data_IF_079583469142
#
_entry.id   IF_079583469142
#
_cell.length_a   1.000
_cell.length_b   1.000
_cell.length_c   1.000
_cell.angle_alpha   90.00
_cell.angle_beta   90.00
_cell.angle_gamma   90.00
#
_symmetry.space_group_name_H-M   'P 1'
#
loop_
_entity.id
_entity.type
_entity.pdbx_description
1 polymer ?
#
# COMPACT_ATOMS: atom_id res chain seq x y z
N UNK A 1 -6.94 -39.01 -20.95
CA UNK A 1 -5.33 -38.67 -20.49
C UNK A 1 -5.38 -37.16 -19.49
N UNK A 2 -4.65 -38.29 -18.14
CA UNK A 2 -4.57 -37.52 -16.91
C UNK A 2 -3.51 -38.10 -16.47
N UNK A 3 -3.47 -38.11 -14.93
CA UNK A 3 -2.44 -37.90 -13.85
C UNK A 3 -3.42 -38.81 -12.97
N UNK A 4 -2.45 -40.40 -12.85
CA UNK A 4 -2.88 -41.06 -11.68
C UNK A 4 -2.26 -41.05 -10.48
N UNK A 5 -2.98 -40.21 -9.40
CA UNK A 5 -1.80 -40.38 -8.02
C UNK A 5 -0.87 -41.83 -7.76
N UNK A 6 0.16 -42.02 -8.26
CA UNK A 6 0.75 -43.04 -7.25
C UNK A 6 1.01 -43.01 -6.00
N UNK A 7 1.48 -42.04 -5.61
CA UNK A 7 1.70 -41.98 -4.31
C UNK A 7 1.73 -40.47 -3.47
N UNK A 8 1.32 -40.34 -2.01
CA UNK A 8 1.23 -38.79 -1.12
C UNK A 8 2.04 -38.67 -0.24
N UNK A 9 3.18 -37.76 0.04
CA UNK A 9 3.39 -37.47 0.90
C UNK A 9 5.22 -37.01 1.18
N UNK A 10 5.72 -36.08 1.60
CA UNK A 10 6.71 -35.72 1.24
C UNK A 10 7.96 -36.73 0.85
N UNK A 11 8.90 -36.11 -0.50
CA UNK A 11 9.19 -37.01 -1.19
C UNK A 11 10.83 -36.64 -0.42
N UNK A 12 11.35 -37.77 0.46
CA UNK A 12 12.28 -37.99 1.30
C UNK A 12 13.15 -39.08 0.32
N UNK A 13 14.43 -39.15 0.53
CA UNK A 13 15.06 -39.77 -0.65
C UNK A 13 14.74 -41.53 -0.60
N UNK A 14 14.10 -41.89 -0.10
CA UNK A 14 13.33 -43.59 -0.56
C UNK A 14 12.68 -43.83 -1.51
N UNK A 15 12.03 -42.67 -1.70
CA UNK A 15 11.02 -42.78 -3.46
C UNK A 15 11.75 -42.73 -4.38
N UNK A 16 12.90 -41.76 -4.46
CA UNK A 16 13.90 -41.04 -5.46
C UNK A 16 14.34 -42.53 -6.11
N UNK A 17 14.77 -43.29 -4.59
CA UNK A 17 15.77 -44.15 -5.29
C UNK A 17 15.36 -45.54 -5.44
N UNK A 18 13.78 -45.70 -5.76
CA UNK A 18 13.03 -46.26 -6.54
C UNK A 18 12.99 -46.71 -7.67
N UNK A 19 12.49 -45.30 -8.06
CA UNK A 19 12.01 -44.55 -9.33
C UNK A 19 13.65 -44.24 -10.37
N UNK A 20 13.99 -45.23 -11.41
CA UNK A 20 14.92 -45.20 -12.07
C UNK A 20 15.03 -43.34 -13.46
N UNK A 21 13.60 -43.77 -13.92
CA UNK A 21 13.07 -42.45 -14.66
C UNK A 21 11.98 -41.36 -13.87
N UNK A 22 12.06 -40.62 -13.94
CA UNK A 22 11.21 -39.54 -14.04
C UNK A 22 11.20 -38.16 -14.36
N UNK A 23 10.23 -37.56 -14.33
CA UNK A 23 9.95 -36.18 -14.64
C UNK A 23 9.79 -34.92 -13.46
N UNK A 24 10.89 -34.06 -13.30
CA UNK A 24 10.57 -33.50 -12.29
C UNK A 24 11.48 -31.59 -12.87
N UNK A 25 11.25 -30.51 -11.53
CA UNK A 25 11.30 -29.50 -12.22
C UNK A 25 13.01 -29.49 -12.35
N UNK A 26 13.59 -28.30 -13.28
CA UNK A 26 14.79 -28.28 -13.56
C UNK A 26 16.07 -28.05 -12.20
N UNK A 27 16.93 -28.08 -12.38
CA UNK A 27 18.15 -27.94 -11.93
C UNK A 27 18.53 -26.11 -11.30
N UNK A 28 18.95 -25.56 -10.36
CA UNK A 28 19.42 -24.31 -10.96
C UNK A 28 18.49 -22.92 -10.72
N UNK A 29 17.13 -23.40 -10.67
CA UNK A 29 16.11 -22.51 -11.18
C UNK A 29 16.09 -21.54 -10.62
N UNK A 30 16.35 -19.70 -10.80
CA UNK A 30 16.21 -18.74 -10.04
C UNK A 30 14.95 -18.99 -9.00
N UNK A 31 14.72 -18.57 -7.95
CA UNK A 31 13.83 -18.14 -7.14
C UNK A 31 12.35 -17.16 -7.40
N UNK A 32 12.92 -16.60 -8.47
CA UNK A 32 11.54 -15.83 -9.59
C UNK A 32 10.93 -16.28 -10.52
N UNK A 33 11.72 -18.10 -11.02
CA UNK A 33 11.30 -18.60 -11.89
C UNK A 33 9.32 -18.83 -11.70
N UNK A 34 8.49 -18.72 -12.59
CA UNK A 34 7.45 -18.35 -12.42
C UNK A 34 6.43 -19.55 -13.36
N UNK A 35 7.21 -20.10 -14.26
CA UNK A 35 7.21 -21.61 -15.32
C UNK A 35 8.39 -21.54 -15.92
N UNK A 36 8.38 -23.11 -16.05
CA UNK A 36 9.58 -23.97 -16.78
C UNK A 36 8.64 -25.05 -17.36
N UNK A 37 9.54 -25.73 -18.23
CA UNK A 37 9.20 -27.38 -18.94
C UNK A 37 10.05 -28.48 -17.62
N UNK A 38 9.29 -29.24 -17.88
CA UNK A 38 9.20 -30.67 -16.75
C UNK A 38 10.66 -31.44 -17.69
N UNK A 39 11.77 -31.48 -16.19
CA UNK A 39 12.74 -32.25 -17.56
C UNK A 39 13.04 -34.09 -16.81
N UNK A 40 13.62 -34.69 -17.99
CA UNK A 40 13.52 -36.10 -17.57
C UNK A 40 14.89 -35.93 -16.67
N UNK A 41 14.94 -36.90 -15.53
CA UNK A 41 15.50 -37.12 -14.69
C UNK A 41 15.70 -38.71 -14.75
N UNK A 42 16.72 -39.20 -15.44
CA UNK A 42 17.33 -40.52 -16.01
C UNK A 42 18.47 -41.00 -14.90
N UNK A 43 19.26 -39.99 -13.97
CA UNK A 43 20.27 -40.89 -13.98
C UNK A 43 20.82 -40.33 -12.71
N UNK A 44 20.43 -41.44 -11.69
CA UNK A 44 20.86 -41.11 -9.98
C UNK A 44 22.45 -42.12 -9.95
N UNK A 45 23.65 -41.16 -9.46
CA UNK A 45 24.79 -41.78 -9.14
C UNK A 45 25.17 -43.19 -10.36
N UNK A 46 25.27 -42.55 -11.73
CA UNK A 46 25.33 -43.25 -12.98
C UNK A 46 24.56 -44.90 -13.46
N UNK A 47 23.47 -44.89 -12.57
CA UNK A 47 22.49 -46.02 -13.73
C UNK A 47 21.33 -45.05 -14.18
N UNK A 48 20.93 -45.29 -15.02
CA UNK A 48 20.13 -45.05 -15.98
C UNK A 48 20.23 -45.57 -17.63
N UNK A 49 19.12 -46.17 -18.32
CA UNK A 49 18.80 -46.81 -19.71
C UNK A 49 18.49 -45.23 -20.38
N UNK A 50 17.74 -44.61 -20.31
CA UNK A 50 16.60 -43.74 -21.18
C UNK A 50 17.53 -42.90 -21.21
N UNK A 51 18.43 -42.72 -22.36
CA UNK A 51 19.15 -41.38 -23.06
C UNK A 51 18.94 -41.10 -24.37
N UNK A 52 17.56 -41.09 -24.69
CA UNK A 52 16.80 -41.39 -26.47
C UNK A 52 15.45 -40.61 -26.03
N UNK A 53 14.51 -40.36 -25.69
CA UNK A 53 13.45 -40.31 -25.42
C UNK A 53 13.33 -39.07 -26.63
N UNK A 54 12.00 -38.88 -27.37
CA UNK A 54 11.38 -38.12 -28.72
C UNK A 54 11.17 -36.89 -28.03
N UNK A 55 11.76 -35.61 -28.37
CA UNK A 55 11.46 -34.04 -28.24
C UNK A 55 10.17 -34.54 -28.05
N UNK A 56 8.84 -34.04 -27.15
CA UNK A 56 7.92 -33.76 -27.00
C UNK A 56 6.58 -34.65 -27.01
N UNK A 57 7.16 -35.77 -26.51
CA UNK A 57 6.15 -37.16 -26.21
C UNK A 57 6.68 -37.74 -24.80
N UNK A 58 5.38 -37.93 -23.91
CA UNK A 58 5.64 -38.28 -22.61
C UNK A 58 5.16 -39.90 -22.90
N UNK A 59 5.76 -40.77 -22.67
CA UNK A 59 5.58 -42.40 -22.76
C UNK A 59 4.42 -42.76 -21.74
N UNK A 60 3.17 -43.45 -22.10
CA UNK A 60 2.24 -43.99 -20.77
C UNK A 60 3.42 -45.03 -19.82
N UNK A 61 3.28 -44.74 -18.52
CA UNK A 61 3.36 -45.11 -17.46
C UNK A 61 5.06 -44.16 -16.71
N UNK A 62 5.21 -42.99 -17.50
CA UNK A 62 6.44 -42.43 -16.82
C UNK A 62 5.72 -41.97 -15.75
N UNK A 63 6.66 -41.40 -14.95
CA UNK A 63 6.16 -40.73 -13.28
C UNK A 63 6.89 -39.40 -13.41
N UNK A 64 5.91 -38.44 -12.88
CA UNK A 64 6.02 -36.88 -13.15
C UNK A 64 6.17 -37.02 -11.42
N UNK A 65 7.27 -36.41 -11.02
CA UNK A 65 7.15 -35.95 -9.17
C UNK A 65 7.22 -34.39 -9.44
N UNK A 66 6.09 -33.84 -8.33
CA UNK A 66 5.89 -32.51 -8.45
C UNK A 66 6.09 -32.48 -6.62
N UNK A 67 7.03 -31.13 -7.19
CA UNK A 67 7.40 -30.73 -5.86
C UNK A 67 6.75 -29.80 -4.91
N UNK A 68 7.03 -30.05 -3.39
CA UNK A 68 6.17 -28.65 -2.49
C UNK A 68 6.61 -27.17 -3.41
N UNK A 69 5.27 -26.67 -2.89
CA UNK A 69 5.26 -25.60 -4.35
C UNK A 69 5.39 -25.09 -5.25
N UNK A 70 4.91 -26.54 -6.43
CA UNK A 70 4.51 -26.34 -7.30
C UNK A 70 3.56 -27.08 -8.04
N UNK A 71 2.51 -26.34 -9.12
CA UNK A 71 1.43 -27.38 -9.90
C UNK A 71 1.84 -27.87 -10.60
N UNK A 72 1.37 -28.65 -11.64
CA UNK A 72 2.08 -29.32 -12.86
C UNK A 72 0.80 -29.40 -13.88
N UNK A 73 1.12 -28.40 -14.89
CA UNK A 73 0.31 -28.07 -16.08
C UNK A 73 0.91 -29.35 -17.28
N UNK A 74 -0.55 -29.82 -17.85
CA UNK A 74 -0.31 -30.85 -18.67
C UNK A 74 -0.90 -30.04 -19.88
N UNK A 75 0.14 -30.28 -21.50
CA UNK A 75 -0.54 -29.48 -22.24
C UNK A 75 -0.18 -30.50 -23.40
N UNK A 76 -1.33 -30.89 -24.40
CA UNK A 76 -1.11 -31.48 -25.93
C UNK A 76 -1.83 -30.78 -26.59
N UNK A 77 -0.95 -30.34 -27.76
CA UNK A 77 -1.58 -29.84 -29.02
C UNK A 77 -1.70 -28.48 -28.94
N UNK A 78 -0.82 -27.92 -27.92
CA UNK A 78 -0.92 -26.25 -26.94
C UNK A 78 -2.42 -26.15 -26.40
N UNK A 79 -3.45 -27.24 -26.32
CA UNK A 79 -4.37 -26.94 -25.18
C UNK A 79 -3.42 -27.75 -24.13
N UNK A 80 -4.04 -26.82 -22.74
CA UNK A 80 -4.06 -27.70 -21.40
C UNK A 80 -5.30 -28.40 -20.98
N UNK A 81 -4.66 -29.61 -20.78
CA UNK A 81 -5.39 -31.31 -20.67
C UNK A 81 -5.75 -31.83 -19.22
N UNK A 82 -4.86 -30.94 -18.68
CA UNK A 82 -4.55 -31.22 -17.02
C UNK A 82 -4.17 -30.39 -15.99
N UNK A 83 -3.85 -30.48 -14.75
CA UNK A 83 -3.59 -29.81 -13.84
C UNK A 83 -3.51 -30.39 -12.48
N UNK A 84 -2.37 -30.38 -11.73
CA UNK A 84 -2.43 -31.36 -10.46
C UNK A 84 -1.37 -29.95 -9.52
N UNK A 85 -2.33 -29.48 -8.59
CA UNK A 85 -1.85 -28.43 -7.47
C UNK A 85 -1.07 -29.20 -6.48
N UNK A 86 -1.62 -30.39 -5.73
CA UNK A 86 -0.45 -31.11 -4.77
C UNK A 86 0.68 -31.64 -5.03
N UNK A 87 1.84 -31.88 -4.04
CA UNK A 87 3.12 -32.50 -4.41
C UNK A 87 2.80 -33.95 -4.30
N UNK A 88 3.54 -34.64 -5.03
CA UNK A 88 3.28 -35.95 -5.05
C UNK A 88 3.98 -36.51 -6.25
N UNK A 89 3.70 -37.76 -6.33
CA UNK A 89 4.37 -38.83 -7.35
C UNK A 89 2.93 -38.88 -8.61
N UNK A 90 3.19 -38.71 -9.70
CA UNK A 90 1.86 -38.85 -10.52
C UNK A 90 2.59 -39.89 -11.99
N UNK A 91 1.70 -40.59 -12.12
CA UNK A 91 1.49 -41.70 -13.05
C UNK A 91 1.21 -40.92 -14.45
N UNK A 92 1.66 -41.02 -15.64
CA UNK A 92 1.22 -40.27 -16.49
C UNK A 92 0.74 -41.53 -17.51
N UNK A 93 -1.04 -41.66 -18.13
CA UNK A 93 -1.53 -42.49 -18.44
C UNK A 93 -2.47 -41.68 -20.06
N UNK A 94 -2.55 -42.18 -21.21
CA UNK A 94 -3.21 -41.74 -22.26
C UNK A 94 -4.17 -41.64 -22.14
N UNK A 95 -4.81 -43.22 -21.60
CA UNK A 95 -5.99 -43.76 -22.02
C UNK A 95 -6.48 -43.93 -20.37
N UNK A 96 -6.01 -42.88 -19.17
CA UNK A 96 -6.91 -42.75 -18.16
C UNK A 96 -8.08 -42.20 -18.38
N UNK A 97 -9.25 -42.79 -17.88
CA UNK A 97 -10.56 -41.81 -18.21
C UNK A 97 -11.37 -41.60 -17.18
N UNK A 98 -10.76 -41.56 -15.82
CA UNK A 98 -10.90 -41.64 -14.72
C UNK A 98 -10.01 -40.32 -13.93
N UNK A 99 -8.79 -39.90 -14.68
CA UNK A 99 -8.25 -38.49 -14.02
C UNK A 99 -8.99 -37.55 -14.06
N UNK A 100 -9.88 -37.28 -12.89
CA UNK A 100 -10.87 -36.30 -12.36
C UNK A 100 -9.40 -35.40 -12.04
N UNK A 101 -9.62 -34.53 -12.49
CA UNK A 101 -8.94 -33.06 -11.63
C UNK A 101 -8.83 -33.21 -10.15
N UNK A 102 -7.92 -34.63 -9.77
CA UNK A 102 -7.65 -34.20 -7.96
C UNK A 102 -7.39 -33.41 -7.66
N UNK A 103 -8.17 -32.99 -6.74
CA UNK A 103 -7.41 -32.09 -5.33
C UNK A 103 -7.39 -30.45 -5.87
N UNK A 104 -8.58 -29.46 -6.34
CA UNK A 104 -8.13 -28.46 -5.68
C UNK A 104 -9.27 -28.73 -4.01
N UNK A 105 -8.13 -28.82 -3.15
CA UNK A 105 -8.38 -28.96 -1.83
C UNK A 105 -8.38 -27.18 -1.14
N UNK A 106 -9.49 -27.02 -0.73
CA UNK A 106 -10.11 -25.50 0.11
C UNK A 106 -9.90 -24.58 -1.04
N UNK A 107 -10.36 -24.39 -1.81
CA UNK A 107 -10.72 -22.39 -1.81
C UNK A 107 -9.32 -22.01 -2.84
N UNK A 108 -8.77 -21.81 -3.96
CA UNK A 108 -8.51 -20.92 -4.41
C UNK A 108 -8.74 -20.95 -5.78
N UNK A 109 -8.89 -22.30 -6.79
CA UNK A 109 -9.10 -22.09 -7.96
C UNK A 109 -10.82 -22.01 -8.39
N UNK A 110 -10.85 -20.53 -9.01
CA UNK A 110 -12.52 -20.52 -9.67
C UNK A 110 -13.21 -21.26 -10.16
N UNK A 111 -14.62 -21.68 -9.65
CA UNK A 111 -15.13 -22.50 -10.14
C UNK A 111 -15.49 -22.54 -11.75
N UNK A 112 -14.68 -21.86 -11.99
CA UNK A 112 -15.41 -22.18 -14.29
C UNK A 112 -14.23 -23.35 -14.34
N UNK A 113 -13.36 -23.92 -14.00
CA UNK A 113 -12.94 -24.93 -15.26
C UNK A 113 -13.45 -26.17 -14.59
N UNK A 114 -14.93 -25.96 -13.60
CA UNK A 114 -15.27 -28.24 -13.17
C UNK A 114 -16.17 -28.13 -14.70
N UNK A 115 -16.50 -27.45 -16.04
CA UNK A 115 -17.27 -27.51 -16.86
C UNK A 115 -17.09 -27.81 -18.11
N UNK A 116 -15.39 -27.31 -18.36
CA UNK A 116 -14.71 -27.49 -19.55
C UNK A 116 -14.44 -29.09 -20.25
N UNK A 117 -14.63 -29.70 -19.30
CA UNK A 117 -14.39 -31.31 -19.94
C UNK A 117 -15.49 -31.64 -21.13
N UNK A 118 -15.80 -31.11 -22.26
CA UNK A 118 -16.69 -31.64 -23.67
C UNK A 118 -15.26 -31.75 -24.19
N UNK A 119 -15.03 -33.00 -24.80
CA UNK A 119 -14.19 -33.99 -26.05
C UNK A 119 -14.11 -33.36 -27.04
N UNK A 120 -12.80 -33.24 -27.26
CA UNK A 120 -12.74 -33.43 -28.91
C UNK A 120 -11.65 -34.88 -29.20
N UNK A 121 -12.75 -35.25 -29.76
CA UNK A 121 -12.06 -36.30 -29.75
C UNK A 121 -11.30 -36.32 -31.75
N UNK A 122 -9.93 -36.74 -30.98
CA UNK A 122 -9.67 -37.32 -31.99
C UNK A 122 -8.58 -38.19 -32.36
N UNK A 123 -9.15 -39.38 -32.71
CA UNK A 123 -8.60 -40.80 -33.07
C UNK A 123 -7.20 -41.05 -33.34
N UNK A 124 -6.45 -41.97 -32.63
CA UNK A 124 -5.50 -42.91 -33.30
C UNK A 124 -4.24 -42.35 -34.28
N UNK A 125 -3.30 -41.69 -33.34
CA UNK A 125 -1.92 -42.37 -33.54
C UNK A 125 -1.22 -41.58 -32.53
N UNK A 126 0.24 -42.08 -32.67
CA UNK A 126 1.09 -41.11 -31.64
C UNK A 126 1.97 -40.03 -32.14
N UNK A 127 0.76 -39.08 -32.83
CA UNK A 127 1.48 -38.12 -33.45
C UNK A 127 1.24 -36.46 -32.52
N UNK A 128 0.35 -36.88 -31.24
CA UNK A 128 0.06 -35.91 -31.14
C UNK A 128 1.37 -34.43 -29.72
N UNK A 129 1.73 -33.92 -29.92
CA UNK A 129 2.80 -33.15 -28.95
C UNK A 129 2.53 -33.29 -27.79
N UNK A 130 2.76 -33.67 -26.72
CA UNK A 130 2.77 -33.77 -25.62
C UNK A 130 3.75 -33.29 -24.39
N UNK A 131 3.54 -32.25 -23.63
CA UNK A 131 4.34 -31.19 -22.70
C UNK A 131 3.90 -31.25 -21.36
N UNK A 132 4.84 -31.17 -20.28
CA UNK A 132 4.25 -30.89 -19.04
C UNK A 132 5.17 -29.65 -18.29
N UNK A 133 4.33 -28.55 -17.78
CA UNK A 133 4.90 -27.22 -17.26
C UNK A 133 4.54 -27.71 -15.59
N UNK A 134 5.48 -27.01 -14.86
CA UNK A 134 5.58 -26.93 -13.40
C UNK A 134 5.43 -25.00 -13.32
N UNK A 135 4.67 -24.94 -12.80
CA UNK A 135 4.27 -23.64 -12.49
C UNK A 135 4.27 -23.41 -10.77
N UNK A 136 4.85 -22.45 -10.28
CA UNK A 136 5.41 -21.47 -8.79
C UNK A 136 3.93 -21.18 -7.98
N UNK A 137 3.66 -22.54 -7.20
CA UNK A 137 2.43 -22.07 -6.17
C UNK A 137 2.99 -21.09 -5.29
N UNK A 138 4.11 -21.46 -5.12
CA UNK A 138 4.80 -20.32 -4.12
C UNK A 138 4.85 -19.04 -4.19
N UNK A 139 5.30 -18.12 -3.24
CA UNK A 139 5.67 -16.63 -3.10
C UNK A 139 6.64 -16.53 -4.10
N UNK A 140 6.88 -16.12 -4.90
CA UNK A 140 8.15 -15.37 -5.92
C UNK A 140 8.87 -14.43 -5.60
N UNK A 141 9.48 -14.50 -4.61
CA UNK A 141 10.54 -12.50 -3.16
C UNK A 141 11.32 -12.43 -4.66
N UNK A 142 11.75 -11.35 -3.90
CA UNK A 142 13.12 -10.55 -4.94
C UNK A 142 12.96 -9.72 -6.23
N UNK A 143 11.62 -9.70 -6.65
CA UNK A 143 11.36 -8.60 -7.66
C UNK A 143 11.66 -7.01 -7.40
N UNK A 144 12.42 -6.79 -7.82
CA UNK A 144 12.93 -5.27 -7.29
C UNK A 144 12.53 -4.31 -8.55
N UNK A 145 12.19 -2.82 -7.69
CA UNK A 145 11.54 -1.86 -8.36
C UNK A 145 12.46 -0.67 -7.70
N UNK A 146 11.94 0.58 -8.95
CA UNK A 146 12.31 2.10 -9.26
C UNK A 146 11.96 2.45 -9.85
N UNK A 147 11.79 3.95 -9.30
CA UNK A 147 11.05 5.09 -10.31
C UNK A 147 12.16 5.42 -11.06
N UNK A 148 12.35 5.96 -12.09
CA UNK A 148 13.21 6.54 -12.98
C UNK A 148 13.50 8.11 -12.72
N UNK A 149 11.92 8.66 -12.37
CA UNK A 149 11.56 9.92 -12.16
C UNK A 149 10.97 10.36 -10.92
N UNK A 150 10.53 10.71 -10.39
CA UNK A 150 9.75 11.50 -9.33
C UNK A 150 8.07 10.88 -9.95
N UNK A 151 7.70 10.35 -9.07
CA UNK A 151 6.00 9.90 -9.20
C UNK A 151 5.58 11.20 -7.98
N UNK A 152 3.88 11.56 -8.59
CA UNK A 152 3.40 12.30 -7.82
C UNK A 152 2.16 11.59 -7.45
N UNK A 153 1.92 12.35 -5.89
CA UNK A 153 0.36 11.91 -4.90
C UNK A 153 0.13 13.37 -4.35
N UNK A 154 -1.21 12.74 -4.11
CA UNK A 154 -2.04 13.59 -3.10
C UNK A 154 -1.88 13.23 -1.31
N UNK A 155 -1.07 14.01 -0.90
CA UNK A 155 -0.67 13.60 0.72
C UNK A 155 -1.22 14.24 1.53
N UNK A 156 -2.43 13.80 2.22
CA UNK A 156 -3.00 14.45 3.74
C UNK A 156 -2.09 15.02 4.78
N UNK A 157 -1.33 14.36 4.69
CA UNK A 157 -0.27 15.06 6.00
C UNK A 157 0.49 16.53 5.45
N UNK A 158 0.53 16.40 3.97
CA UNK A 158 1.26 17.71 3.81
C UNK A 158 0.21 18.91 3.60
N UNK A 159 -0.89 18.40 3.10
CA UNK A 159 -2.06 18.80 2.73
C UNK A 159 -1.59 19.54 1.10
N UNK A 160 -1.21 18.75 0.34
CA UNK A 160 -0.29 19.05 -1.16
C UNK A 160 -0.26 17.57 -1.49
N UNK A 161 0.19 18.37 -2.94
CA UNK A 161 0.74 17.23 -3.91
C UNK A 161 2.38 16.96 -3.74
N UNK A 162 2.93 15.36 -3.48
CA UNK A 162 4.46 15.88 -3.35
C UNK A 162 4.91 14.64 -4.47
N UNK A 163 6.17 15.13 -4.10
CA UNK A 163 6.87 14.09 -5.68
C UNK A 163 8.08 13.41 -4.96
N UNK A 164 8.27 12.35 -4.75
CA UNK A 164 9.46 11.30 -4.80
C UNK A 164 9.85 10.39 -5.76
N UNK A 165 11.14 10.09 -5.94
CA UNK A 165 11.80 8.78 -6.41
C UNK A 165 12.02 7.69 -5.44
N UNK A 166 11.42 6.33 -6.32
CA UNK A 166 10.98 5.10 -5.03
C UNK A 166 11.70 4.25 -5.61
N UNK A 167 12.55 3.52 -4.24
CA UNK A 167 12.36 2.24 -4.66
C UNK A 167 12.40 1.12 -3.85
N UNK A 168 12.49 -0.59 -4.19
CA UNK A 168 12.20 -1.64 -3.13
C UNK A 168 11.70 -2.65 -3.81
N UNK A 169 11.01 -3.69 -3.39
CA UNK A 169 11.15 -4.97 -3.53
C UNK A 169 9.61 -5.66 -3.18
N UNK A 170 8.96 -6.34 -4.15
CA UNK A 170 7.75 -6.78 -4.19
C UNK A 170 7.75 -8.25 -4.44
N UNK A 171 6.53 -9.24 -3.91
CA UNK A 171 6.89 -10.17 -3.91
C UNK A 171 5.30 -10.76 -4.56
N UNK A 172 5.38 -11.72 -5.50
CA UNK A 172 4.33 -12.31 -6.79
C UNK A 172 3.95 -13.40 -6.33
N UNK A 173 2.82 -13.94 -6.08
CA UNK A 173 2.10 -15.23 -6.18
C UNK A 173 1.48 -15.33 -7.36
N UNK A 174 1.28 -16.72 -7.96
CA UNK A 174 0.46 -16.88 -8.90
C UNK A 174 -0.87 -17.41 -8.24
N UNK A 175 -2.11 -16.98 -8.76
CA UNK A 175 -3.55 -17.67 -7.52
C UNK A 175 -3.73 -18.71 -8.36
N UNK A 176 -4.07 -18.03 -9.89
CA UNK A 176 -4.98 -19.17 -10.58
C UNK A 176 -3.69 -19.67 -11.80
N UNK A 177 -3.07 -20.84 -11.83
CA UNK A 177 -2.08 -21.71 -12.83
C UNK A 177 -2.35 -21.86 -14.53
N UNK A 178 -3.99 -21.95 -14.60
CA UNK A 178 -5.04 -21.97 -15.33
C UNK A 178 -4.66 -20.99 -16.50
N UNK A 179 -5.45 -19.94 -15.65
CA UNK A 179 -5.50 -18.14 -16.12
C UNK A 179 -4.08 -18.03 -16.30
N UNK A 180 -3.03 -18.02 -15.68
CA UNK A 180 -1.68 -17.36 -15.90
C UNK A 180 -1.16 -18.18 -17.14
N UNK A 181 -1.46 -19.61 -17.28
CA UNK A 181 -0.95 -19.96 -18.50
C UNK A 181 -1.36 -19.76 -20.20
N UNK A 182 -2.80 -19.44 -19.85
CA UNK A 182 -3.92 -19.23 -20.91
C UNK A 182 -4.21 -17.48 -21.23
N UNK A 183 -3.54 -16.66 -20.40
CA UNK A 183 -3.72 -15.59 -20.69
C UNK A 183 -2.71 -14.67 -20.09
N UNK A 184 -1.50 -14.98 -20.02
CA UNK A 184 -0.79 -14.41 -19.91
C UNK A 184 1.08 -14.53 -20.48
N UNK A 185 1.25 -15.82 -20.24
CA UNK A 185 2.14 -16.81 -20.50
C UNK A 185 2.23 -16.72 -22.12
N UNK A 186 3.37 -15.69 -23.03
CA UNK A 186 3.57 -15.86 -24.05
C UNK A 186 3.96 -17.51 -24.52
N UNK A 187 3.71 -17.97 -25.91
CA UNK A 187 3.83 -19.26 -26.33
C UNK A 187 5.28 -20.09 -26.74
N UNK A 188 6.31 -18.95 -26.54
CA UNK A 188 7.58 -18.82 -26.62
C UNK A 188 8.24 -19.42 -25.26
N UNK A 189 7.19 -19.47 -24.19
CA UNK A 189 7.79 -20.07 -23.05
C UNK A 189 7.26 -21.22 -22.74
N UNK A 190 6.03 -21.36 -23.50
CA UNK A 190 5.65 -22.89 -23.59
C UNK A 190 6.43 -23.62 -24.47
N UNK A 191 7.95 -23.76 -24.76
CA UNK A 191 8.63 -24.62 -25.34
C UNK A 191 9.89 -24.65 -24.17
N UNK A 192 10.37 -26.73 -24.75
CA UNK A 192 11.21 -26.76 -23.93
C UNK A 192 12.47 -26.15 -23.77
N UNK A 193 13.11 -25.94 -22.89
CA UNK A 193 14.49 -25.14 -22.01
C UNK A 193 14.29 -23.61 -21.74
N UNK A 194 13.29 -23.16 -22.11
CA UNK A 194 12.91 -21.95 -21.80
C UNK A 194 11.93 -21.40 -20.34
N UNK A 195 12.81 -20.69 -19.67
CA UNK A 195 12.38 -20.25 -18.17
C UNK A 195 11.59 -19.00 -18.08
N UNK A 196 10.30 -19.01 -17.94
CA UNK A 196 9.55 -17.55 -17.63
C UNK A 196 10.38 -17.55 -16.11
N UNK A 197 10.68 -16.36 -16.13
CA UNK A 197 10.97 -15.10 -14.78
C UNK A 197 10.58 -13.97 -14.85
N UNK A 198 10.10 -13.63 -13.80
CA UNK A 198 9.61 -12.32 -13.91
C UNK A 198 10.68 -11.29 -13.58
N UNK A 199 11.43 -11.23 -13.16
CA UNK A 199 12.87 -10.48 -13.50
C UNK A 199 13.73 -10.69 -14.24
N UNK A 200 13.78 -11.48 -15.41
CA UNK A 200 14.27 -11.51 -16.70
C UNK A 200 14.06 -10.43 -17.53
N UNK A 201 15.27 -9.43 -17.87
CA UNK A 201 14.71 -8.56 -18.78
C UNK A 201 14.72 -8.35 -20.20
N UNK A 202 14.80 -9.25 -20.38
CA UNK A 202 14.51 -9.99 -21.96
C UNK A 202 13.26 -10.51 -22.33
N UNK A 203 12.14 -10.42 -21.05
CA UNK A 203 11.17 -11.13 -21.34
C UNK A 203 10.29 -9.86 -21.33
N UNK A 204 9.59 -9.66 -22.27
CA UNK A 204 8.42 -8.50 -22.34
C UNK A 204 7.56 -8.25 -21.78
N UNK A 205 7.18 -9.54 -21.92
CA UNK A 205 6.00 -9.89 -20.51
C UNK A 205 5.92 -9.63 -19.01
N UNK A 206 7.25 -10.17 -18.54
CA UNK A 206 7.47 -9.60 -17.24
C UNK A 206 7.69 -8.28 -17.12
N UNK A 207 8.82 -7.48 -18.23
CA UNK A 207 8.52 -5.93 -18.53
C UNK A 207 7.37 -5.12 -18.43
N UNK A 208 6.39 -5.86 -19.22
CA UNK A 208 4.96 -5.20 -18.78
C UNK A 208 4.89 -5.18 -17.68
N UNK A 209 4.74 -6.70 -16.65
CA UNK A 209 3.73 -6.59 -15.21
C UNK A 209 4.79 -5.39 -14.33
N UNK A 210 6.49 -5.17 -14.53
CA UNK A 210 6.92 -4.02 -13.93
C UNK A 210 6.51 -2.93 -13.83
N UNK A 211 6.12 -2.59 -15.30
CA UNK A 211 5.74 -1.38 -15.56
C UNK A 211 4.52 -0.60 -15.30
N UNK A 212 3.57 -2.07 -14.83
CA UNK A 212 1.80 -1.57 -14.32
C UNK A 212 2.33 -1.79 -12.91
N UNK A 213 2.87 -2.33 -12.27
CA UNK A 213 3.67 -1.88 -10.74
C UNK A 213 4.32 -0.40 -10.54
N UNK A 214 5.03 -0.22 -11.42
CA UNK A 214 5.65 1.08 -11.22
C UNK A 214 4.41 1.78 -11.37
N UNK A 215 3.74 2.33 -12.47
CA UNK A 215 2.67 2.80 -12.74
C UNK A 215 1.65 2.86 -12.10
N UNK A 216 1.27 1.69 -10.97
CA UNK A 216 0.43 1.65 -9.33
C UNK A 216 0.89 2.52 -8.27
N UNK A 217 2.38 2.57 -8.36
CA UNK A 217 2.72 3.47 -7.09
C UNK A 217 2.35 4.62 -6.74
N UNK A 218 1.88 5.63 -7.68
CA UNK A 218 1.43 6.90 -7.41
C UNK A 218 0.05 6.51 -6.39
N UNK A 219 -0.86 6.14 -6.77
CA UNK A 219 -2.12 5.31 -6.51
C UNK A 219 -2.16 4.66 -5.50
N UNK A 220 -1.56 3.93 -4.93
CA UNK A 220 -0.95 3.18 -4.04
C UNK A 220 -0.72 3.65 -2.79
N UNK A 221 0.38 4.83 -3.06
CA UNK A 221 0.99 6.03 -1.88
C UNK A 221 -0.61 7.09 -1.84
N UNK A 222 -1.02 7.48 -2.79
CA UNK A 222 -2.06 8.06 -2.16
C UNK A 222 -3.26 7.28 -1.35
N UNK A 223 -3.75 6.87 -1.94
CA UNK A 223 -4.33 5.26 -1.01
C UNK A 223 -3.65 5.56 0.52
N UNK A 224 -2.55 4.79 0.63
CA UNK A 224 -1.69 4.31 2.19
C UNK A 224 -1.85 5.46 2.69
N UNK A 225 -1.66 6.57 2.36
CA UNK A 225 -1.00 8.32 2.88
C UNK A 225 -2.65 9.13 3.27
N UNK A 226 -3.12 8.30 2.39
CA UNK A 226 -4.88 9.07 2.79
C UNK A 226 -5.90 8.53 3.65
N UNK A 227 -5.31 7.31 4.07
CA UNK A 227 -5.94 6.38 5.18
C UNK A 227 -5.88 7.05 6.19
N UNK A 228 -7.06 7.75 7.02
CA UNK A 228 -6.88 8.13 8.54
C UNK A 228 -6.49 6.56 9.65
N UNK A 229 -6.61 5.64 9.09
CA UNK A 229 -6.56 4.12 10.12
C UNK A 229 -5.10 4.18 10.18
N UNK A 230 -4.21 4.83 8.85
CA UNK A 230 -2.47 4.30 9.16
C UNK A 230 -2.27 6.21 9.50
N UNK A 231 -3.12 6.75 10.19
CA UNK A 231 -2.41 7.72 10.63
C UNK A 231 -2.12 9.24 9.44
N UNK A 232 -2.15 8.81 8.69
CA UNK A 232 -1.54 9.84 7.09
C UNK A 232 -0.47 10.19 6.97
N UNK A 233 0.79 9.28 7.41
CA UNK A 233 1.95 9.53 7.48
C UNK A 233 2.36 8.47 6.56
N UNK A 234 3.43 8.48 5.70
CA UNK A 234 4.53 8.09 4.88
C UNK A 234 5.49 7.20 5.61
N UNK A 235 5.52 7.76 6.71
CA UNK A 235 6.90 7.59 7.41
C UNK A 235 6.61 5.91 8.37
N UNK A 236 5.17 6.03 7.94
CA UNK A 236 4.71 4.55 8.36
C UNK A 236 4.93 3.23 7.64
N UNK A 237 4.95 3.69 6.09
CA UNK A 237 4.76 2.37 5.28
C UNK A 237 6.34 1.53 5.66
N UNK A 238 7.50 2.26 6.03
CA UNK A 238 8.50 1.30 6.49
C UNK A 238 8.08 0.61 7.61
N UNK A 239 7.50 0.84 8.14
CA UNK A 239 6.96 -0.11 9.36
C UNK A 239 5.97 -1.00 8.95
N UNK A 240 5.27 -0.73 8.11
CA UNK A 240 4.06 -1.73 7.57
C UNK A 240 3.97 -2.37 6.35
N UNK A 241 4.50 -2.34 5.95
CA UNK A 241 5.24 -2.90 4.21
C UNK A 241 3.52 -3.98 3.93
N UNK A 242 2.98 -4.57 4.69
CA UNK A 242 1.90 -5.43 4.44
C UNK A 242 0.80 -4.35 4.24
N UNK A 243 0.61 -3.21 4.88
CA UNK A 243 -0.40 -2.26 4.59
C UNK A 243 0.15 -1.75 3.62
N UNK A 244 0.81 -1.09 2.66
CA UNK A 244 1.16 -0.23 1.82
C UNK A 244 1.19 -1.53 0.61
N UNK A 245 1.46 -3.35 0.73
CA UNK A 245 1.35 -4.26 -0.01
C UNK A 245 -0.20 -4.09 -0.82
N UNK A 246 -1.27 -4.12 0.16
CA UNK A 246 -2.49 -4.25 0.04
C UNK A 246 -2.82 -2.90 -0.99
N UNK A 247 -2.73 -1.62 -0.21
CA UNK A 247 -2.50 -0.26 -1.25
C UNK A 247 -2.58 -0.84 -3.11
N UNK A 248 -1.15 -1.37 -3.01
CA UNK A 248 -0.98 -1.21 -4.08
C UNK A 248 -1.28 -2.29 -4.72
N UNK A 249 -1.34 -3.76 -4.48
CA UNK A 249 -2.51 -4.96 -4.68
C UNK A 249 -3.99 -4.19 -5.39
N UNK A 250 -4.38 -3.41 -4.57
CA UNK A 250 -5.79 -2.60 -5.10
C UNK A 250 -5.45 -1.88 -6.44
N UNK A 251 -4.15 -0.74 -6.05
CA UNK A 251 -4.37 0.08 -7.30
C UNK A 251 -4.19 -0.78 -8.58
N UNK A 252 -2.93 -1.84 -8.37
CA UNK A 252 -2.92 -2.89 -9.76
C UNK A 252 -4.40 -3.35 -9.89
N UNK A 253 -5.06 -4.02 -9.31
CA UNK A 253 -6.53 -4.51 -9.61
C UNK A 253 -7.40 -3.78 -9.86
N UNK A 254 -7.58 -2.43 -9.64
CA UNK A 254 -8.02 -1.24 -10.31
C UNK A 254 -8.09 -0.80 -11.70
N UNK A 255 -6.64 -1.07 -11.88
CA UNK A 255 -6.53 -0.68 -13.24
C UNK A 255 -5.80 -1.42 -14.11
N UNK A 256 -5.90 -2.50 -13.87
CA UNK A 256 -4.96 -4.03 -14.49
C UNK A 256 -5.49 -5.48 -14.16
N UNK A 257 -6.35 -5.53 -13.33
CA UNK A 257 -7.24 -6.51 -13.09
C UNK A 257 -6.51 -7.94 -12.85
N UNK A 258 -5.41 -7.73 -12.32
CA UNK A 258 -4.27 -9.00 -12.49
C UNK A 258 -4.83 -10.45 -11.44
N UNK A 259 -5.95 -10.33 -10.96
CA UNK A 259 -6.39 -11.45 -10.38
C UNK A 259 -6.88 -12.19 -11.03
N UNK A 260 -7.61 -11.42 -12.08
CA UNK A 260 -9.14 -11.86 -12.97
C UNK A 260 -8.61 -11.56 -14.51
N UNK A 261 -7.51 -11.15 -14.60
CA UNK A 261 -7.25 -10.92 -16.28
C UNK A 261 -6.22 -11.93 -16.25
N UNK A 262 -5.25 -12.11 -15.44
CA UNK A 262 -3.80 -12.92 -15.56
C UNK A 262 -3.27 -14.02 -14.14
N UNK A 263 -4.12 -14.15 -13.28
CA UNK A 263 -3.85 -15.25 -12.35
C UNK A 263 -2.80 -14.75 -11.55
N UNK A 264 -2.99 -13.70 -11.00
CA UNK A 264 -1.53 -13.13 -10.78
C UNK A 264 -2.13 -11.84 -9.31
N UNK A 265 -0.62 -12.24 -8.19
CA UNK A 265 -1.37 -11.06 -6.48
C UNK A 265 -0.10 -10.87 -6.45
N UNK A 266 -0.58 -9.26 -6.17
CA UNK A 266 1.09 -9.05 -5.30
C UNK A 266 0.43 -9.41 -3.82
N UNK A 267 1.80 -9.75 -3.10
CA UNK A 267 1.74 -10.49 -1.75
C UNK A 267 2.27 -9.15 -0.79
N UNK A 268 3.35 -9.18 -0.69
CA UNK A 268 4.10 -8.02 -0.02
C UNK A 268 4.94 -7.32 -0.78
N UNK A 269 5.49 -6.19 -0.25
CA UNK A 269 6.09 -4.89 -0.70
C UNK A 269 6.94 -4.48 0.32
N UNK A 270 8.46 -4.24 0.44
CA UNK A 270 9.31 -3.45 0.93
C UNK A 270 9.59 -2.17 0.01
N UNK A 271 9.32 -0.97 0.76
CA UNK A 271 9.91 -0.36 0.39
C UNK A 271 11.17 0.01 0.89
N UNK A 272 12.59 -0.07 0.14
CA UNK A 272 14.10 0.40 0.20
C UNK A 272 14.35 2.19 0.71
N UNK A 273 13.47 2.66 -0.25
CA UNK A 273 14.08 4.25 -0.09
C UNK A 273 12.72 4.89 -0.53
N UNK A 274 12.69 6.41 -0.70
CA UNK A 274 11.42 7.27 -0.61
C UNK A 274 12.52 8.36 -0.45
N UNK A 275 12.64 8.96 -1.90
CA UNK A 275 13.60 10.09 -1.80
C UNK A 275 12.87 11.32 -2.31
N UNK A 276 12.12 12.43 -1.69
CA UNK A 276 11.35 13.61 -2.02
C UNK A 276 12.16 14.01 -2.89
N UNK A 277 11.11 14.80 -3.66
CA UNK A 277 11.62 16.08 -4.32
C UNK A 277 12.08 17.04 -3.87
N UNK A 278 12.91 18.25 -4.27
CA UNK A 278 13.70 19.24 -3.50
C UNK A 278 12.13 20.50 -2.94
N UNK A 279 11.51 20.64 -3.55
CA UNK A 279 10.04 21.21 -3.35
C UNK A 279 9.46 20.45 -1.90
N UNK A 280 9.08 19.45 -2.09
CA UNK A 280 8.44 18.67 -1.08
C UNK A 280 9.42 18.41 0.54
N UNK A 281 10.62 18.43 0.18
CA UNK A 281 11.60 18.19 1.23
C UNK A 281 11.19 19.63 2.27
N UNK A 282 11.36 20.53 1.04
CA UNK A 282 11.52 22.04 1.63
C UNK A 282 9.47 22.42 2.44
N UNK A 283 8.82 21.90 1.43
CA UNK A 283 6.87 22.03 2.57
C UNK A 283 7.28 21.35 3.84
N UNK A 284 8.05 20.03 3.70
CA UNK A 284 8.16 18.70 4.51
C UNK A 284 8.92 19.26 5.82
N UNK A 285 9.66 20.40 6.05
CA UNK A 285 10.39 21.14 6.78
C UNK A 285 9.76 22.65 7.37
N UNK A 286 9.04 22.83 6.73
CA UNK A 286 7.99 23.97 6.92
C UNK A 286 6.25 23.47 7.86
N UNK A 287 6.71 22.24 7.40
CA UNK A 287 5.30 21.21 7.83
C UNK A 287 5.69 21.13 9.58
N UNK A 288 6.93 20.49 9.44
CA UNK A 288 7.64 19.54 10.72
C UNK A 288 7.75 20.88 11.21
N UNK A 289 8.06 22.42 11.06
CA UNK A 289 7.90 23.83 12.13
C UNK A 289 6.93 24.23 12.52
N UNK A 290 5.80 24.02 11.73
CA UNK A 290 4.48 24.54 12.10
C UNK A 290 3.95 23.28 13.10
N UNK A 291 4.07 22.14 12.97
CA UNK A 291 3.63 21.23 13.73
C UNK A 291 4.86 20.73 15.15
N UNK A 292 5.48 21.56 15.03
CA UNK A 292 6.44 21.70 16.51
C UNK A 292 6.13 22.61 17.07
N UNK A 293 5.31 24.45 16.79
CA UNK A 293 4.88 24.99 17.75
C UNK A 293 3.21 25.05 17.74
N UNK A 294 2.45 23.83 16.92
CA UNK A 294 1.34 23.83 17.13
C UNK A 294 1.22 22.52 17.57
N UNK A 295 1.29 22.62 18.98
CA UNK A 295 1.17 21.68 19.89
C UNK A 295 1.36 21.78 21.41
N UNK A 296 1.41 21.25 22.41
CA UNK A 296 1.79 21.47 23.94
C UNK A 296 3.61 21.80 24.15
N UNK A 297 4.24 21.40 23.01
CA UNK A 297 5.79 22.36 22.56
C UNK A 297 5.86 23.85 22.10
N UNK A 298 5.15 24.07 21.20
CA UNK A 298 4.63 25.26 21.34
C UNK A 298 4.12 26.42 22.10
N UNK A 299 2.92 25.59 22.53
CA UNK A 299 2.27 26.49 23.68
C UNK A 299 3.28 26.17 24.90
N UNK A 300 4.13 25.56 25.12
CA UNK A 300 5.30 25.56 26.42
C UNK A 300 6.51 26.92 26.09
N UNK A 301 6.64 26.64 24.60
CA UNK A 301 7.91 28.26 24.61
C UNK A 301 6.72 29.19 23.87
N UNK A 302 5.32 29.42 23.59
CA UNK A 302 4.80 30.53 23.69
C UNK A 302 4.69 30.92 25.70
N UNK A 303 4.41 30.21 26.47
CA UNK A 303 4.42 30.67 27.52
C UNK A 303 5.70 31.04 28.06
N UNK A 304 6.58 30.22 27.49
CA UNK A 304 8.28 30.56 28.83
C UNK A 304 8.26 32.03 28.01
N UNK A 305 8.26 31.81 26.37
CA UNK A 305 8.56 33.49 25.77
C UNK A 305 7.67 35.01 26.16
N UNK A 306 6.72 34.29 26.90
CA UNK A 306 5.88 35.15 27.58
C UNK A 306 6.27 35.48 28.86
N UNK A 307 6.36 34.62 29.32
CA UNK A 307 6.69 34.22 31.29
C UNK A 307 8.48 35.55 31.18
N UNK A 308 9.13 35.01 30.35
CA UNK A 308 10.46 35.94 29.87
C UNK A 308 10.76 37.42 29.51
N UNK A 309 9.22 37.49 28.89
CA UNK A 309 8.73 39.02 28.76
C UNK A 309 8.29 39.86 29.87
N UNK A 310 8.11 38.64 30.76
CA UNK A 310 7.27 39.53 31.69
C UNK A 310 8.16 39.71 33.04
N UNK A 311 9.19 38.45 33.37
CA UNK A 311 10.47 38.94 33.85
C UNK A 311 11.40 40.18 33.56
N UNK A 312 11.42 40.10 32.18
CA UNK A 312 12.01 41.51 31.93
C UNK A 312 11.62 42.82 32.02
N UNK A 313 10.49 42.56 31.53
CA UNK A 313 9.45 44.09 31.78
C UNK A 313 9.19 44.29 33.37
N UNK A 314 9.38 43.52 34.42
CA UNK A 314 9.53 43.75 35.74
C UNK A 314 10.97 44.20 36.10
N UNK A 315 12.05 43.44 35.89
CA UNK A 315 13.14 43.63 36.16
C UNK A 315 13.67 44.97 35.30
N UNK A 316 13.22 45.59 34.14
CA UNK A 316 13.73 46.72 33.55
C UNK A 316 12.60 48.20 34.23
N UNK A 317 11.09 47.63 34.69
CA UNK A 317 10.62 48.80 34.97
C UNK A 317 9.49 48.83 36.45
N UNK A 318 10.08 48.16 37.17
CA UNK A 318 9.87 47.59 38.05
C UNK A 318 8.87 47.48 38.59
N UNK A 319 8.47 47.70 39.97
CA UNK A 319 6.72 47.40 39.99
C UNK A 319 5.73 48.37 39.79
N UNK A 320 5.75 49.37 38.94
CA UNK A 320 5.15 50.07 38.60
C UNK A 320 4.80 49.57 36.89
N UNK A 321 5.94 48.91 36.14
CA UNK A 321 5.83 48.41 34.44
C UNK A 321 5.30 47.33 34.82
N UNK A 322 4.83 46.08 35.79
CA UNK A 322 4.11 45.37 35.96
C UNK A 322 2.71 45.54 35.47
N UNK A 323 2.15 47.08 36.59
CA UNK A 323 0.80 47.17 37.08
C UNK A 323 0.52 47.99 35.39
N UNK A 324 1.68 48.76 34.80
CA UNK A 324 1.17 49.39 33.32
C UNK A 324 1.15 48.41 32.61
N UNK A 325 1.92 47.05 32.39
CA UNK A 325 1.68 46.00 31.09
C UNK A 325 0.24 45.16 31.74
N UNK A 326 -0.16 45.25 32.73
CA UNK A 326 -1.38 44.57 33.29
C UNK A 326 -2.59 45.38 32.98
N UNK A 327 -2.61 46.64 33.21
CA UNK A 327 -3.58 47.54 32.34
C UNK A 327 -3.44 47.70 31.06
N UNK A 328 -2.13 47.64 30.10
CA UNK A 328 -2.17 47.38 28.72
C UNK A 328 -2.94 46.56 28.24
N UNK A 329 -2.65 45.13 28.89
CA UNK A 329 -3.04 43.69 28.31
C UNK A 329 -4.72 43.70 28.34
N UNK A 330 -4.90 44.27 29.85
CA UNK A 330 -6.58 44.48 29.91
C UNK A 330 -7.24 44.93 28.64
N UNK A 331 -6.31 46.18 28.58
CA UNK A 331 -7.07 47.44 27.54
C UNK A 331 -6.83 47.07 25.73
N UNK A 332 -5.98 45.62 26.03
CA UNK A 332 -5.46 45.38 24.40
C UNK A 332 -6.59 43.98 23.81
N UNK A 333 -7.26 43.48 25.41
CA UNK A 333 -7.85 42.42 24.77
C UNK A 333 -7.07 41.45 25.18
N UNK A 334 -5.63 41.19 24.89
CA UNK A 334 -4.74 39.63 25.19
C UNK A 334 -5.33 38.89 26.17
N UNK A 335 -5.82 39.43 27.33
CA UNK A 335 -6.60 38.44 28.26
C UNK A 335 -7.15 37.30 27.85
N UNK A 336 -8.17 37.20 26.62
CA UNK A 336 -8.68 36.62 26.22
C UNK A 336 -8.19 35.23 25.04
N UNK A 337 -6.85 35.26 25.16
CA UNK A 337 -6.27 34.44 24.71
C UNK A 337 -5.90 32.85 25.95
N UNK A 338 -6.42 32.86 26.99
CA UNK A 338 -6.26 31.93 27.47
C UNK A 338 -7.06 30.69 27.30
N UNK A 339 -7.37 29.97 26.27
CA UNK A 339 -8.11 29.08 26.43
C UNK A 339 -8.04 28.17 27.69
N UNK A 340 -8.86 27.39 28.07
CA UNK A 340 -8.98 26.72 29.47
C UNK A 340 -8.48 25.65 29.19
N UNK A 341 -7.39 25.03 29.81
CA UNK A 341 -6.69 23.23 29.92
C UNK A 341 -7.83 23.07 31.10
N UNK A 342 -8.53 21.63 30.95
CA UNK A 342 -9.21 20.78 32.10
C UNK A 342 -7.86 20.15 32.21
N UNK A 343 -8.03 19.85 34.02
CA UNK A 343 -7.31 19.01 35.03
C UNK A 343 -5.95 19.37 35.27
N UNK A 344 -5.86 19.95 35.72
CA UNK A 344 -5.04 20.69 37.44
C UNK A 344 -5.98 21.09 38.39
N UNK A 345 -5.30 20.48 39.82
CA UNK A 345 -6.33 20.33 40.76
C UNK A 345 -6.40 22.04 41.94
N UNK A 346 -7.38 21.86 42.12
CA UNK A 346 -7.77 22.80 43.16
C UNK A 346 -6.24 23.78 44.44
N UNK A 347 -6.29 24.66 44.42
CA UNK A 347 -6.23 25.44 45.54
C UNK A 347 -7.34 26.49 45.84
N UNK A 348 -8.02 26.78 46.67
CA UNK A 348 -9.17 27.83 47.25
C UNK A 348 -8.90 28.65 47.42
N UNK A 349 -9.72 29.84 47.25
CA UNK A 349 -10.07 30.81 48.26
C UNK A 349 -11.16 31.24 47.90
N UNK A 350 -12.45 31.93 49.41
CA UNK A 350 -13.39 31.52 49.88
C UNK A 350 -14.84 32.25 48.86
N UNK A 351 -15.90 31.84 48.80
CA UNK A 351 -16.92 31.87 48.39
C UNK A 351 -17.86 32.86 49.04
N UNK A 352 -18.00 33.76 48.65
CA UNK A 352 -19.17 34.76 49.41
C UNK A 352 -20.06 35.43 48.26
N UNK A 353 -21.54 36.01 48.53
CA UNK A 353 -22.73 35.13 47.89
C UNK A 353 -23.92 35.37 46.88
N UNK A 354 -24.29 34.26 45.99
CA UNK A 354 -25.74 34.47 45.21
C UNK A 354 -26.79 35.68 46.51
N UNK A 355 -27.51 36.08 45.18
CA UNK A 355 -27.83 37.10 44.05
C UNK A 355 -28.21 37.87 43.95
N UNK A 356 -28.59 38.66 42.44
CA UNK A 356 -30.14 38.87 42.13
C UNK A 356 -30.02 39.10 40.36
N UNK A 357 -31.11 39.20 39.67
CA UNK A 357 -31.32 38.62 38.35
C UNK A 357 -30.90 39.90 37.41
N UNK A 358 -30.52 39.91 36.07
CA UNK A 358 -29.63 40.11 35.32
C UNK A 358 -30.11 41.79 34.98
N UNK A 359 -29.36 42.96 35.19
CA UNK A 359 -29.70 44.59 34.32
C UNK A 359 -29.98 44.40 32.97
N UNK A 360 -30.76 45.19 32.03
CA UNK A 360 -30.82 45.67 30.80
C UNK A 360 -29.90 46.93 31.03
N UNK A 361 -28.91 47.13 29.97
CA UNK A 361 -27.56 47.42 29.68
C UNK A 361 -28.07 49.32 30.02
N UNK A 362 -27.53 50.00 30.55
CA UNK A 362 -27.53 50.95 31.08
C UNK A 362 -27.56 52.37 29.48
N UNK A 363 -28.10 53.07 29.67
CA UNK A 363 -28.32 54.46 28.60
C UNK A 363 -26.89 54.97 29.40
N UNK A 364 -26.33 55.01 27.63
CA UNK A 364 -25.05 56.25 27.92
C UNK A 364 -25.58 57.60 28.39
N UNK A 365 -24.52 58.23 29.37
CA UNK A 365 -24.92 59.41 29.61
C UNK A 365 -24.18 60.35 28.22
N UNK A 366 -25.80 60.79 28.15
CA UNK A 366 -25.90 61.99 26.83
C UNK A 366 -25.21 63.33 26.63
N UNK A 367 -24.16 63.42 28.13
CA UNK A 367 -24.14 65.00 28.31
C UNK A 367 -22.48 64.49 27.49
N UNK A 368 -21.54 63.22 28.58
CA UNK A 368 -20.48 62.89 28.11
C UNK A 368 -20.68 62.60 26.39
N UNK A 369 -21.44 61.81 25.97
CA UNK A 369 -21.50 61.81 24.61
C UNK A 369 -21.20 62.76 23.85
N UNK A 370 -22.33 63.97 24.18
CA UNK A 370 -21.78 65.29 23.65
C UNK A 370 -20.60 66.19 23.99
N UNK A 371 -20.01 65.67 25.39
CA UNK A 371 -18.47 66.34 25.20
C UNK A 371 -18.22 65.98 24.49
N UNK A 372 -17.24 64.56 24.61
CA UNK A 372 -16.70 63.68 23.45
C UNK A 372 -16.67 64.26 21.97
N UNK A 373 -18.39 64.45 21.65
CA UNK A 373 -18.12 64.89 20.42
C UNK A 373 -18.48 66.29 20.16
N UNK A 374 -18.53 67.21 20.62
CA UNK A 374 -18.10 68.98 20.58
C UNK A 374 -16.15 68.60 20.85
N UNK A 375 -15.43 67.77 20.89
CA UNK A 375 -14.11 67.69 20.92
C UNK A 375 -13.68 67.56 19.96
N UNK A 376 -14.19 66.58 18.85
CA UNK A 376 -13.93 66.00 17.67
C UNK A 376 -14.15 66.90 17.07
N UNK A 377 -15.46 67.57 16.94
CA UNK A 377 -15.77 69.08 16.14
C UNK A 377 -14.39 70.14 16.48
N UNK A 378 -13.81 70.57 17.11
CA UNK A 378 -13.48 71.22 17.72
C UNK A 378 -11.95 70.81 16.92
N UNK A 379 -11.66 69.10 17.19
CA UNK A 379 -10.29 69.23 16.34
C UNK A 379 -10.64 68.57 14.98
N UNK A 380 -11.94 69.20 14.32
CA UNK A 380 -12.12 69.28 13.16
C UNK A 380 -11.93 67.27 12.20
N UNK A 381 -12.47 66.77 13.58
CA UNK A 381 -12.08 64.93 13.33
C UNK A 381 -13.60 64.69 12.41
N UNK A 382 -14.85 65.49 12.85
CA UNK A 382 -16.34 65.31 12.32
C UNK A 382 -17.02 66.79 11.76
N UNK A 383 -17.86 66.87 11.01
CA UNK A 383 -18.43 68.18 10.75
C UNK A 383 -19.57 68.44 11.71
N UNK A 384 -19.78 69.70 11.22
CA UNK A 384 -20.98 70.36 12.34
C UNK A 384 -22.36 69.51 11.58
N UNK A 385 -22.32 68.79 11.04
CA UNK A 385 -23.72 68.23 10.72
C UNK A 385 -23.86 67.07 11.91
N UNK A 386 -22.59 66.38 11.66
CA UNK A 386 -22.30 65.21 12.24
C UNK A 386 -22.85 65.39 14.01
N UNK A 387 -22.14 66.56 14.05
CA UNK A 387 -22.10 66.94 15.68
C UNK A 387 -23.74 67.06 16.10
N UNK A 388 -24.17 67.83 14.91
CA UNK A 388 -25.79 68.20 15.32
C UNK A 388 -26.69 67.37 15.20
N UNK A 389 -26.30 65.73 14.69
CA UNK A 389 -27.33 64.52 14.50
C UNK A 389 -26.77 63.83 15.67
N UNK A 390 -25.61 63.85 16.63
CA UNK A 390 -25.15 63.78 17.67
C UNK A 390 -25.83 63.84 18.57
N UNK A 391 -26.11 65.17 18.65
CA UNK A 391 -27.14 66.31 19.90
C UNK A 391 -28.88 65.51 19.47
N UNK A 392 -28.87 65.40 18.17
CA UNK A 392 -30.60 65.73 17.89
C UNK A 392 -30.69 63.92 18.42
N UNK A 393 -29.78 63.01 18.71
CA UNK A 393 -29.56 61.53 18.99
C UNK A 393 -29.82 61.77 20.33
N UNK A 394 -28.68 62.12 21.13
CA UNK A 394 -28.58 62.61 22.60
C UNK A 394 -29.42 63.04 23.33
N UNK A 395 -30.24 64.14 22.59
CA UNK A 395 -31.44 64.78 23.32
C UNK A 395 -33.08 64.41 23.14
N UNK A 396 -33.07 63.09 22.75
CA UNK A 396 -34.03 62.24 22.00
C UNK A 396 -35.35 63.69 21.19
N UNK A 397 -34.70 64.27 20.12
CA UNK A 397 -35.20 65.14 19.14
C UNK A 397 -35.15 64.83 17.53
#
# INVERSE_FOLDING_TARGET
>A
MGLIQAAVGAIGGSLADQWKDFYTVPDGLPPTAALFAAVPRGTNAGRGSNTKGSDGVITNGSRIVVPEGYGLVLMQEGAITGFAAQAGAYEWSSEAQDSESIFAGNGIVSPLVTTSWERFKFGGRPSSQQRAYFVALKELPNNRFGTQSEIYWDDAYMNAQVGAVTRGTYTLRITDPILFVKAFVPASYLEPGRVFDFTDLDNDAASQLFNEVVGSLAPAFSMYTNDPSKGNRITKIQQDSVGFAQSLSAAVETNYQWSTARGLEIVSVAIVSIEYDESTRELLRNVQRADALAGARGNSNLQASVAAGFESAGENAGPGGLIGMGMAAGSAGIGGLQQPVPGVGAQSVPAAPAAPPAPTPPAEDPVATLTRAKEMLDAGLITQEDYDAAKAKALGL
#
